data_IF_071718015407
#
_entry.id   IF_071718015407
#
_cell.length_a   1.000
_cell.length_b   1.000
_cell.length_c   1.000
_cell.angle_alpha   90.00
_cell.angle_beta   90.00
_cell.angle_gamma   90.00
#
_symmetry.space_group_name_H-M   'P 1'
#
loop_
_entity.id
_entity.type
_entity.pdbx_description
1 polymer ?
#
# COMPACT_ATOMS: atom_id res chain seq x y z
N UNK A 1 -0.49 -27.99 14.40
CA UNK A 1 0.64 -28.05 15.39
C UNK A 1 1.44 -26.52 14.18
N UNK A 2 1.46 -26.00 13.41
CA UNK A 2 1.72 -24.49 13.06
C UNK A 2 0.36 -23.61 12.95
N UNK A 3 0.78 -22.30 13.40
CA UNK A 3 -0.23 -21.09 13.84
C UNK A 3 0.71 -19.96 12.89
N UNK A 4 0.28 -20.39 11.34
CA UNK A 4 0.55 -19.21 9.98
C UNK A 4 0.52 -17.61 10.25
N UNK A 5 -1.09 -17.71 11.20
CA UNK A 5 -1.22 -16.72 11.35
C UNK A 5 -0.11 -15.96 12.66
N UNK A 6 0.11 -16.43 13.71
CA UNK A 6 1.18 -15.72 14.25
C UNK A 6 2.87 -15.50 13.60
N UNK A 7 3.10 -16.46 12.83
CA UNK A 7 4.43 -15.78 12.27
C UNK A 7 4.49 -15.23 11.35
N UNK A 8 3.18 -14.65 10.20
CA UNK A 8 2.66 -13.48 9.88
C UNK A 8 2.56 -12.10 10.66
N UNK A 9 2.35 -12.56 11.19
CA UNK A 9 1.87 -11.39 12.57
C UNK A 9 3.03 -11.27 13.43
N UNK A 10 3.89 -11.62 13.77
CA UNK A 10 4.98 -11.77 14.28
C UNK A 10 5.86 -10.89 13.36
N UNK A 11 6.02 -11.49 12.03
CA UNK A 11 6.82 -10.89 11.41
C UNK A 11 6.76 -9.50 11.25
N UNK A 12 5.84 -9.08 10.59
CA UNK A 12 5.16 -7.71 10.51
C UNK A 12 5.70 -6.52 11.80
N UNK A 13 4.70 -7.71 12.65
CA UNK A 13 4.63 -6.54 13.86
C UNK A 13 6.52 -5.94 14.51
N UNK A 14 7.25 -7.21 14.16
CA UNK A 14 8.77 -7.17 14.74
C UNK A 14 9.67 -6.47 13.65
N UNK A 15 9.07 -6.40 12.48
CA UNK A 15 9.85 -5.15 11.85
C UNK A 15 8.49 -4.67 10.07
N UNK A 16 8.26 -3.66 10.98
CA UNK A 16 7.11 -2.30 10.10
C UNK A 16 7.59 -2.04 9.02
N UNK A 17 9.32 -2.69 8.16
CA UNK A 17 9.61 -2.17 6.93
C UNK A 17 9.43 -3.01 6.09
N UNK A 18 9.13 -4.69 6.45
CA UNK A 18 8.86 -5.59 5.82
C UNK A 18 7.74 -5.28 5.05
N UNK A 19 6.38 -4.54 5.99
CA UNK A 19 5.42 -4.23 5.35
C UNK A 19 5.26 -3.17 4.12
N UNK A 20 6.35 -2.23 4.37
CA UNK A 20 6.36 -1.18 3.12
C UNK A 20 6.90 -1.85 1.94
N UNK A 21 8.44 -2.57 2.42
CA UNK A 21 8.97 -3.32 1.27
C UNK A 21 8.12 -4.05 -0.10
N UNK A 22 7.12 -4.63 1.17
CA UNK A 22 5.75 -5.95 0.43
C UNK A 22 5.15 -4.75 -0.85
N UNK A 23 4.55 -3.96 0.04
CA UNK A 23 3.96 -3.26 -0.93
C UNK A 23 4.57 -2.43 -1.99
N UNK A 24 5.81 -1.96 -1.93
CA UNK A 24 6.56 -1.27 -2.84
C UNK A 24 7.43 -2.19 -3.86
N UNK A 25 6.81 -3.58 -3.39
CA UNK A 25 7.55 -4.45 -4.01
C UNK A 25 6.24 -5.09 -5.30
N UNK A 26 4.74 -4.77 -4.51
CA UNK A 26 3.57 -5.29 -4.99
C UNK A 26 2.85 -4.38 -5.95
N UNK A 27 2.93 -3.14 -5.59
CA UNK A 27 3.01 -1.99 -5.86
C UNK A 27 3.43 -0.63 -7.22
N UNK A 28 4.62 -1.35 -7.31
CA UNK A 28 5.66 -1.01 -8.01
C UNK A 28 5.54 0.24 -9.10
N UNK A 29 4.58 -0.42 -10.34
CA UNK A 29 4.10 -0.42 -11.56
C UNK A 29 3.05 0.92 -11.15
N UNK A 30 1.88 0.34 -10.48
CA UNK A 30 0.77 1.44 -9.85
C UNK A 30 1.00 3.02 -9.41
N UNK A 31 2.61 2.79 -8.17
CA UNK A 31 3.22 4.01 -8.13
C UNK A 31 3.44 4.51 -8.58
N UNK A 32 4.56 4.54 -9.30
CA UNK A 32 5.07 5.27 -11.20
C UNK A 32 3.71 5.53 -12.24
N UNK A 33 2.98 4.53 -12.25
CA UNK A 33 1.81 4.74 -13.21
C UNK A 33 1.17 6.33 -12.10
N UNK A 34 1.05 6.44 -10.96
CA UNK A 34 0.23 7.59 -9.87
C UNK A 34 1.38 8.68 -10.29
N UNK A 35 2.54 8.77 -10.09
CA UNK A 35 3.00 9.30 -10.66
C UNK A 35 3.46 9.94 -12.23
N UNK A 36 3.53 9.46 -12.89
CA UNK A 36 3.87 9.91 -14.46
C UNK A 36 2.23 10.19 -15.28
N UNK A 37 0.76 9.52 -14.67
CA UNK A 37 -0.13 9.96 -14.95
C UNK A 37 -0.84 11.93 -14.33
N UNK A 38 0.10 11.65 -12.97
CA UNK A 38 -0.27 13.05 -12.53
C UNK A 38 0.08 14.21 -13.03
N UNK A 39 0.85 14.22 -14.32
CA UNK A 39 1.59 15.71 -15.14
C UNK A 39 0.69 15.88 -15.89
N UNK A 40 0.23 14.19 -16.44
CA UNK A 40 -1.08 14.43 -18.04
C UNK A 40 -2.24 15.09 -17.36
N UNK A 41 -2.97 14.26 -16.49
CA UNK A 41 -4.02 14.73 -15.68
C UNK A 41 -4.22 16.00 -15.33
N UNK A 42 -3.07 16.69 -14.67
CA UNK A 42 -2.46 17.81 -14.20
C UNK A 42 -2.61 18.92 -15.08
N UNK A 43 -1.99 18.68 -15.88
CA UNK A 43 -2.00 19.29 -17.41
C UNK A 43 -3.08 19.91 -17.76
N UNK A 44 -4.48 18.87 -18.50
CA UNK A 44 -5.25 18.62 -18.74
C UNK A 44 -6.28 19.77 -17.90
N UNK A 45 -6.60 19.33 -16.51
CA UNK A 45 -7.17 20.40 -15.48
C UNK A 45 -6.43 21.19 -15.72
N UNK A 46 -5.10 21.90 -15.98
CA UNK A 46 -4.65 23.14 -15.98
C UNK A 46 -4.98 23.90 -17.27
N UNK A 47 -5.57 23.45 -17.89
CA UNK A 47 -6.15 24.03 -19.49
C UNK A 47 -7.24 23.80 -19.36
N UNK A 48 -8.06 23.45 -18.42
CA UNK A 48 -9.44 24.11 -17.98
C UNK A 48 -9.53 24.99 -17.22
N UNK A 49 -8.48 24.77 -15.70
CA UNK A 49 -8.24 25.83 -15.15
C UNK A 49 -7.82 27.33 -16.12
N UNK A 50 -7.36 27.14 -16.74
CA UNK A 50 -6.86 28.32 -17.75
C UNK A 50 -8.29 29.17 -18.41
N UNK A 51 -8.89 28.53 -18.80
CA UNK A 51 -9.77 28.58 -19.36
C UNK A 51 -11.19 29.06 -18.49
N UNK A 52 -11.36 28.46 -17.71
CA UNK A 52 -11.83 29.21 -16.62
C UNK A 52 -11.20 30.54 -15.74
N UNK A 53 -9.99 30.98 -16.02
CA UNK A 53 -9.19 32.17 -15.78
C UNK A 53 -9.75 33.09 -16.23
N UNK A 54 -9.66 33.02 -18.09
CA UNK A 54 -10.58 33.98 -18.77
C UNK A 54 -11.94 34.37 -19.13
N UNK A 55 -12.55 33.59 -18.07
CA UNK A 55 -13.97 33.65 -17.95
C UNK A 55 -14.14 34.73 -16.83
N UNK A 56 -13.12 34.68 -15.99
CA UNK A 56 -13.47 35.19 -14.52
C UNK A 56 -11.82 35.77 -14.22
N UNK A 57 -11.15 36.90 -14.29
CA UNK A 57 -9.71 36.84 -13.91
C UNK A 57 -10.04 37.13 -12.36
N UNK A 58 -9.31 36.71 -11.64
CA UNK A 58 -9.39 37.16 -9.58
C UNK A 58 -8.07 36.22 -9.22
N UNK A 59 -7.36 37.16 -8.81
CA UNK A 59 -6.36 36.45 -8.53
C UNK A 59 -6.61 35.45 -7.39
N UNK A 60 -7.42 34.75 -6.56
CA UNK A 60 -7.61 34.21 -5.59
C UNK A 60 -7.85 32.75 -6.14
N UNK A 61 -8.43 32.74 -7.86
CA UNK A 61 -8.24 31.76 -8.76
C UNK A 61 -7.23 30.76 -8.73
N UNK A 62 -5.96 31.51 -8.69
CA UNK A 62 -5.04 30.51 -9.44
C UNK A 62 -4.45 29.90 -8.19
N UNK A 63 -4.64 30.17 -6.39
CA UNK A 63 -4.28 29.16 -5.62
C UNK A 63 -5.28 28.24 -5.79
N UNK A 64 -6.63 28.67 -5.55
CA UNK A 64 -7.77 27.85 -5.02
C UNK A 64 -8.25 26.94 -6.45
N UNK A 65 -7.90 27.27 -7.63
CA UNK A 65 -7.83 26.59 -8.68
C UNK A 65 -6.56 25.60 -8.69
N UNK A 66 -5.43 26.17 -8.31
CA UNK A 66 -4.11 25.26 -8.45
C UNK A 66 -4.43 24.06 -7.27
N UNK A 67 -5.19 24.28 -6.22
CA UNK A 67 -5.31 23.15 -5.15
C UNK A 67 -6.53 22.48 -5.54
N UNK A 68 -7.43 22.88 -6.01
CA UNK A 68 -8.54 21.91 -6.75
C UNK A 68 -7.84 21.03 -8.05
N UNK A 69 -7.14 21.73 -8.63
CA UNK A 69 -6.80 20.73 -9.98
C UNK A 69 -5.68 20.03 -9.43
N UNK A 70 -5.00 20.17 -8.18
CA UNK A 70 -4.13 18.90 -7.43
C UNK A 70 -4.76 17.41 -7.08
N UNK A 71 -6.04 18.07 -6.00
CA UNK A 71 -6.49 17.40 -4.98
C UNK A 71 -7.08 16.46 -6.61
N UNK A 72 -8.70 16.84 -7.56
CA UNK A 72 -8.87 16.31 -8.57
C UNK A 72 -7.94 15.12 -8.95
N UNK A 73 -7.05 15.57 -9.99
CA UNK A 73 -5.74 14.94 -10.65
C UNK A 73 -5.69 13.89 -9.47
N UNK A 74 -4.92 14.17 -8.24
CA UNK A 74 -5.04 13.05 -7.45
C UNK A 74 -6.06 11.47 -7.18
N UNK A 75 -7.57 12.39 -6.65
CA UNK A 75 -8.09 11.56 -6.25
C UNK A 75 -8.69 10.88 -7.67
N UNK A 76 -8.73 11.34 -8.85
CA UNK A 76 -8.75 10.43 -10.13
C UNK A 76 -7.54 9.32 -10.08
N UNK A 77 -6.55 10.17 -9.89
CA UNK A 77 -5.52 8.93 -10.50
C UNK A 77 -5.60 7.72 -9.70
N UNK A 78 -5.85 7.92 -8.37
CA UNK A 78 -6.13 6.52 -7.18
C UNK A 78 -7.32 6.23 -7.74
N UNK A 79 -8.62 6.33 -8.24
CA UNK A 79 -9.82 5.88 -8.05
C UNK A 79 -9.22 4.97 -10.01
N UNK A 80 -8.53 5.66 -10.36
CA UNK A 80 -8.29 4.40 -11.95
C UNK A 80 -7.54 3.22 -11.30
N UNK A 81 -6.38 3.53 -10.56
CA UNK A 81 -5.41 2.01 -10.23
C UNK A 81 -6.66 1.05 -9.59
N UNK A 82 -7.63 1.85 -8.69
CA UNK A 82 -8.11 0.23 -8.09
C UNK A 82 -9.71 0.19 -8.17
N UNK A 83 -10.43 1.04 -8.93
CA UNK A 83 -12.24 1.08 -9.51
C UNK A 83 -11.46 1.26 -11.47
N UNK A 84 -12.72 0.32 -11.82
CA UNK A 84 -13.72 -1.00 -11.57
C UNK A 84 -12.82 -1.80 -10.76
N UNK A 85 -13.36 -2.72 -9.75
CA UNK A 85 -12.62 -3.53 -9.30
C UNK A 85 -12.94 -4.86 -9.79
N UNK A 86 -14.27 -4.98 -10.82
CA UNK A 86 -14.53 -5.86 -11.98
C UNK A 86 -14.57 -5.22 -13.02
N UNK A 87 -14.14 -5.79 -13.83
CA UNK A 87 -14.02 -5.57 -15.31
C UNK A 87 -15.64 -5.16 -16.12
N UNK A 88 -15.33 -3.62 -16.03
CA UNK A 88 -16.88 -3.76 -16.75
C UNK A 88 -16.71 -3.03 -17.76
N UNK A 89 -17.49 -3.71 -18.62
CA UNK A 89 -17.36 -2.83 -20.28
C UNK A 89 -18.44 -1.84 -20.79
N UNK A 90 -17.81 -0.44 -21.00
CA UNK A 90 -18.14 0.40 -21.66
C UNK A 90 -18.20 0.69 -23.14
N UNK A 91 -19.07 0.20 -23.70
CA UNK A 91 -19.14 0.08 -25.02
C UNK A 91 -17.83 -1.15 -25.40
N UNK A 92 -17.11 -0.74 -26.85
CA UNK A 92 -15.98 -1.86 -27.29
C UNK A 92 -14.92 -1.68 -26.67
N UNK A 93 -14.81 -0.59 -25.27
CA UNK A 93 -13.85 -1.08 -24.05
C UNK A 93 -14.15 -1.65 -22.58
N UNK A 94 -13.12 -2.96 -22.17
CA UNK A 94 -13.32 -3.25 -21.17
C UNK A 94 -12.63 -2.20 -20.17
N UNK A 95 -13.11 -1.61 -19.23
CA UNK A 95 -12.24 -0.92 -18.12
C UNK A 95 -11.93 -1.52 -16.53
N UNK A 96 -11.03 -1.52 -16.13
CA UNK A 96 -10.63 -2.59 -14.87
C UNK A 96 -9.85 -1.42 -14.09
N UNK A 97 -9.73 -1.37 -12.73
CA UNK A 97 -8.73 -1.11 -12.08
C UNK A 97 -6.99 -1.27 -12.64
N UNK A 98 -6.34 -0.71 -12.67
CA UNK A 98 -4.48 -1.32 -13.38
C UNK A 98 -4.33 -2.01 -12.17
N UNK A 99 -4.46 -1.98 -10.91
CA UNK A 99 -3.96 -2.98 -10.16
C UNK A 99 -4.28 -4.57 -10.50
N UNK A 100 -6.13 -4.60 -10.55
CA UNK A 100 -6.79 -5.90 -10.57
C UNK A 100 -6.69 -6.52 -11.97
N UNK A 101 -6.29 -5.70 -13.02
CA UNK A 101 -5.62 -6.11 -14.41
C UNK A 101 -4.32 -6.67 -14.36
N UNK A 102 -3.55 -6.26 -12.73
CA UNK A 102 -1.83 -7.32 -12.87
C UNK A 102 -2.06 -8.08 -11.75
N UNK A 103 -3.25 -8.26 -11.19
CA UNK A 103 -3.37 -9.34 -10.19
C UNK A 103 -2.53 -10.61 -10.49
N UNK A 104 -2.25 -11.28 -11.89
CA UNK A 104 -1.13 -12.20 -11.96
C UNK A 104 -0.24 -11.84 -11.86
N UNK A 105 0.22 -10.85 -12.29
CA UNK A 105 2.16 -10.84 -12.00
C UNK A 105 2.40 -10.15 -10.01
N UNK A 106 1.12 -9.23 -9.50
CA UNK A 106 1.35 -9.06 -8.67
C UNK A 106 1.39 -10.08 -7.53
N UNK A 107 0.67 -10.90 -7.85
CA UNK A 107 0.46 -12.64 -6.68
C UNK A 107 1.42 -13.21 -6.66
N UNK A 108 2.37 -13.08 -7.88
CA UNK A 108 3.67 -13.98 -8.21
C UNK A 108 5.08 -12.58 -7.14
N UNK A 109 4.85 -11.35 -7.31
CA UNK A 109 5.64 -10.64 -6.65
C UNK A 109 5.36 -10.98 -4.55
N UNK A 110 4.66 -10.69 -4.99
CA UNK A 110 3.76 -11.09 -3.50
C UNK A 110 4.14 -12.46 -2.91
N UNK A 111 3.19 -13.40 -3.51
CA UNK A 111 4.32 -14.76 -2.77
C UNK A 111 5.46 -15.14 -2.76
N UNK A 112 6.18 -14.44 -4.06
CA UNK A 112 8.08 -14.52 -3.68
C UNK A 112 8.45 -13.87 -2.07
N UNK A 113 7.79 -12.46 -2.48
CA UNK A 113 8.28 -12.19 -1.34
C UNK A 113 7.75 -12.61 0.13
N UNK A 114 6.43 -12.99 0.58
CA UNK A 114 5.94 -13.83 1.37
C UNK A 114 6.75 -15.03 1.84
N UNK A 115 7.27 -16.07 0.45
CA UNK A 115 7.65 -16.95 0.72
C UNK A 115 9.60 -16.60 1.40
N UNK A 116 9.73 -15.67 0.83
CA UNK A 116 11.32 -15.39 0.61
C UNK A 116 11.65 -14.75 2.13
N UNK A 117 10.61 -13.70 3.03
CA UNK A 117 11.06 -13.09 4.00
C UNK A 117 10.19 -13.11 5.03
N UNK A 118 8.93 -14.07 4.43
CA UNK A 118 8.23 -13.68 6.09
C UNK A 118 7.79 -15.58 6.44
N UNK A 119 7.76 -16.47 5.71
CA UNK A 119 7.42 -17.45 6.00
C UNK A 119 8.44 -18.58 5.62
N UNK A 120 9.74 -17.93 5.96
CA UNK A 120 10.79 -18.98 5.60
C UNK A 120 11.24 -20.09 6.50
N UNK A 121 12.13 -21.17 6.40
CA UNK A 121 11.79 -22.69 6.79
C UNK A 121 12.19 -22.18 8.54
N UNK A 122 13.45 -21.44 8.90
CA UNK A 122 13.63 -21.45 10.19
C UNK A 122 12.46 -20.74 11.10
N UNK A 123 11.98 -19.76 10.64
CA UNK A 123 10.95 -19.41 10.65
C UNK A 123 9.53 -20.05 11.31
N UNK A 124 9.35 -20.87 10.66
CA UNK A 124 8.38 -22.25 10.52
C UNK A 124 8.35 -22.99 11.45
N UNK A 125 9.66 -23.32 11.40
CA UNK A 125 10.43 -24.60 12.29
C UNK A 125 10.51 -23.98 13.77
N UNK A 126 11.08 -23.05 13.82
CA UNK A 126 10.61 -21.93 15.09
C UNK A 126 9.27 -21.98 15.94
N UNK A 127 8.42 -21.55 14.92
CA UNK A 127 7.06 -21.57 15.27
C UNK A 127 6.23 -22.90 15.52
N UNK A 128 6.56 -23.84 15.06
CA UNK A 128 6.40 -25.65 15.33
C UNK A 128 7.12 -25.93 16.41
N UNK A 129 8.29 -25.67 16.92
CA UNK A 129 9.02 -26.03 17.85
C UNK A 129 8.73 -24.98 19.65
N UNK A 130 8.62 -23.70 19.11
CA UNK A 130 8.37 -23.07 20.47
C UNK A 130 7.66 -22.04 20.17
N UNK A 131 6.73 -22.16 19.29
CA UNK A 131 5.72 -21.13 19.08
C UNK A 131 4.35 -21.73 20.10
N UNK A 132 3.29 -21.39 19.62
CA UNK A 132 1.69 -21.44 20.30
C UNK A 132 1.57 -22.76 20.38
N UNK A 133 1.89 -23.24 19.46
CA UNK A 133 1.46 -24.46 19.47
C UNK A 133 2.37 -25.90 19.53
N UNK A 134 3.60 -25.40 20.37
CA UNK A 134 4.68 -26.70 20.78
C UNK A 134 4.32 -27.72 21.27
N UNK A 135 3.31 -27.28 21.98
CA UNK A 135 2.41 -28.78 22.92
C UNK A 135 2.08 -29.36 21.89
N UNK A 136 1.20 -29.48 21.33
CA UNK A 136 0.98 -30.55 19.94
C UNK A 136 1.81 -31.02 19.58
N UNK A 137 3.14 -30.18 19.03
CA UNK A 137 4.11 -30.99 18.15
C UNK A 137 4.84 -31.86 18.97
N UNK A 138 5.09 -31.48 20.60
CA UNK A 138 5.68 -32.30 21.31
C UNK A 138 5.13 -33.75 21.79
N UNK A 139 3.40 -33.53 21.74
CA UNK A 139 2.60 -34.58 22.05
C UNK A 139 2.61 -35.53 20.56
N UNK A 140 2.93 -34.88 19.44
CA UNK A 140 2.66 -35.52 18.50
C UNK A 140 3.96 -36.16 18.44
N UNK A 141 5.10 -36.04 18.85
CA UNK A 141 6.66 -36.16 18.47
C UNK A 141 6.40 -37.61 19.42
N UNK A 142 6.00 -37.26 20.31
CA UNK A 142 6.31 -38.77 21.46
C UNK A 142 5.13 -39.53 21.17
N UNK A 143 4.16 -39.41 20.16
CA UNK A 143 3.15 -40.24 20.14
C UNK A 143 3.76 -40.79 18.39
N UNK A 144 4.74 -40.60 17.69
CA UNK A 144 5.61 -40.92 16.65
C UNK A 144 6.34 -41.93 17.09
N UNK A 145 6.90 -41.88 18.26
CA UNK A 145 8.28 -42.46 18.88
C UNK A 145 7.66 -44.03 19.18
N UNK A 146 7.75 -45.12 18.94
CA UNK A 146 7.66 -46.39 19.57
C UNK A 146 7.30 -46.35 20.86
N UNK A 147 6.80 -47.39 21.88
CA UNK A 147 6.64 -47.23 23.05
C UNK A 147 7.51 -47.99 23.96
N UNK A 148 8.72 -48.37 23.31
CA UNK A 148 10.01 -49.42 24.02
C UNK A 148 10.80 -47.96 23.94
N UNK A 149 11.37 -46.65 23.29
CA UNK A 149 12.26 -45.96 23.50
C UNK A 149 11.96 -45.25 24.85
N UNK A 150 12.89 -44.69 25.35
CA UNK A 150 12.96 -43.80 26.81
C UNK A 150 12.69 -42.44 26.37
N UNK A 151 11.69 -42.17 27.04
CA UNK A 151 10.95 -40.82 27.13
C UNK A 151 12.10 -39.28 26.73
N UNK A 152 13.44 -39.66 27.19
CA UNK A 152 14.20 -38.65 26.81
C UNK A 152 14.49 -38.42 25.36
N UNK A 153 14.37 -39.52 24.76
CA UNK A 153 14.59 -39.29 23.03
C UNK A 153 13.79 -38.59 21.98
N UNK A 154 12.69 -38.34 22.62
CA UNK A 154 11.53 -37.37 21.83
C UNK A 154 11.55 -35.55 22.25
N UNK A 155 11.92 -35.59 23.39
CA UNK A 155 12.59 -34.47 23.41
C UNK A 155 13.82 -34.09 23.23
N UNK A 156 14.55 -34.57 23.08
CA UNK A 156 16.01 -34.75 22.53
C UNK A 156 16.04 -34.10 21.05
N UNK A 157 15.02 -35.49 20.69
CA UNK A 157 14.96 -34.47 18.92
C UNK A 157 14.20 -33.25 18.79
N UNK A 158 13.08 -33.08 19.66
CA UNK A 158 12.82 -31.39 20.00
C UNK A 158 13.51 -30.74 19.92
N UNK A 159 14.99 -31.00 20.66
CA UNK A 159 15.97 -30.03 21.29
C UNK A 159 16.95 -29.55 19.90
N UNK A 160 16.95 -30.78 19.32
CA UNK A 160 17.68 -30.91 17.93
C UNK A 160 17.12 -29.76 16.98
N UNK A 161 15.74 -30.35 17.27
CA UNK A 161 14.91 -29.30 15.97
C UNK A 161 14.70 -27.63 16.61
N UNK A 162 15.13 -27.26 17.98
CA UNK A 162 15.05 -26.04 18.55
C UNK A 162 16.69 -25.70 18.02
N UNK A 163 17.82 -26.22 17.88
CA UNK A 163 18.77 -25.83 17.55
C UNK A 163 19.08 -25.90 15.93
N UNK A 164 18.25 -25.94 15.22
CA UNK A 164 18.18 -26.15 13.58
C UNK A 164 17.20 -24.73 13.34
N UNK A 165 16.34 -24.68 14.09
CA UNK A 165 15.70 -23.53 13.64
C UNK A 165 16.33 -21.78 14.00
N UNK A 166 17.14 -22.08 15.20
CA UNK A 166 18.32 -20.98 15.56
C UNK A 166 19.77 -21.19 14.76
N UNK A 167 20.02 -22.31 13.66
CA UNK A 167 20.73 -22.74 12.70
C UNK A 167 20.94 -21.32 11.32
N UNK A 168 21.89 -21.69 10.86
CA UNK A 168 21.94 -20.97 9.37
C UNK A 168 21.19 -21.26 8.65
N UNK A 169 20.71 -20.37 7.89
CA UNK A 169 19.50 -20.70 6.47
C UNK A 169 20.16 -21.51 5.70
N UNK A 170 21.05 -21.55 5.29
CA UNK A 170 21.80 -22.82 4.43
C UNK A 170 22.17 -24.19 5.01
N UNK A 171 21.57 -24.38 6.19
CA UNK A 171 20.88 -25.82 6.48
C UNK A 171 20.66 -26.61 5.46
N UNK A 172 21.29 -28.02 5.47
CA UNK A 172 20.34 -28.70 4.29
C UNK A 172 18.74 -28.91 4.28
N UNK A 173 18.45 -29.11 5.22
CA UNK A 173 17.13 -29.44 6.09
C UNK A 173 16.00 -28.02 5.64
N UNK A 174 16.43 -26.81 5.77
CA UNK A 174 15.95 -25.67 5.38
C UNK A 174 15.85 -25.96 4.36
N UNK A 175 16.60 -26.06 3.08
CA UNK A 175 16.77 -26.34 1.52
C UNK A 175 15.78 -26.91 1.40
N UNK A 176 15.69 -28.05 2.28
CA UNK A 176 14.75 -29.31 1.67
C UNK A 176 12.84 -28.93 2.13
N UNK A 177 13.11 -28.30 3.66
CA UNK A 177 11.77 -27.85 3.86
C UNK A 177 11.25 -26.87 3.04
N UNK A 178 12.01 -25.83 2.35
CA UNK A 178 11.86 -24.66 1.52
C UNK A 178 11.16 -25.56 0.14
N UNK A 179 11.60 -26.61 -0.28
CA UNK A 179 11.96 -27.50 -1.64
C UNK A 179 10.31 -28.24 -1.89
N UNK A 180 10.26 -29.11 -0.53
CA UNK A 180 9.17 -29.95 -0.05
C UNK A 180 7.87 -28.95 0.20
N UNK A 181 7.39 -27.70 0.98
CA UNK A 181 7.06 -27.02 1.23
C UNK A 181 5.97 -26.32 -0.30
N UNK A 182 7.13 -25.83 -1.30
CA UNK A 182 6.72 -25.01 -2.35
C UNK A 182 5.59 -23.80 -2.23
N UNK A 183 6.26 -22.74 -0.74
CA UNK A 183 5.22 -21.95 -0.15
C UNK A 183 5.05 -20.88 -1.30
N UNK A 184 6.23 -20.28 -2.01
CA UNK A 184 5.82 -19.56 -3.12
C UNK A 184 5.02 -20.05 -4.09
N UNK A 185 4.83 -21.30 -4.74
CA UNK A 185 4.08 -21.92 -5.79
C UNK A 185 2.52 -21.62 -5.11
N UNK A 186 2.47 -22.11 -4.19
CA UNK A 186 1.04 -22.94 -3.66
C UNK A 186 0.35 -21.05 -3.09
N UNK A 187 1.26 -20.46 -2.48
CA UNK A 187 0.93 -18.76 -2.26
C UNK A 187 -0.22 -18.24 -3.69
N UNK A 188 1.31 -18.28 -4.70
CA UNK A 188 0.73 -17.52 -6.43
C UNK A 188 -0.32 -18.53 -6.91
N UNK A 189 -0.88 -19.63 -6.66
CA UNK A 189 -1.78 -20.26 -7.35
C UNK A 189 -2.85 -20.03 -6.31
N UNK A 190 -2.67 -19.70 -4.82
CA UNK A 190 -4.21 -19.13 -4.30
C UNK A 190 -4.19 -17.50 -4.66
N UNK A 191 -3.05 -17.16 -4.63
CA UNK A 191 -3.70 -15.40 -4.87
C UNK A 191 -3.94 -15.06 -6.13
N UNK A 192 -3.73 -15.86 -6.99
CA UNK A 192 -4.22 -16.07 -8.72
C UNK A 192 -5.91 -16.16 -8.93
N UNK A 193 -6.25 -17.47 -8.12
CA UNK A 193 -7.43 -18.03 -7.60
C UNK A 193 -8.32 -17.05 -7.37
N UNK A 194 -8.28 -15.87 -6.27
CA UNK A 194 -9.20 -14.89 -5.77
C UNK A 194 -9.43 -14.40 -7.07
N UNK A 195 -11.04 -14.20 -6.24
CA UNK A 195 -11.87 -13.11 -7.11
C UNK A 195 -11.08 -11.64 -7.30
N UNK A 196 -11.63 -10.81 -8.27
CA UNK A 196 -11.15 -9.30 -8.09
C UNK A 196 -11.31 -8.48 -6.86
N UNK A 197 -12.24 -8.77 -6.32
CA UNK A 197 -12.95 -8.38 -4.88
C UNK A 197 -11.96 -8.42 -4.00
N UNK A 198 -11.97 -10.00 -4.01
CA UNK A 198 -11.21 -11.02 -2.58
C UNK A 198 -9.59 -10.16 -2.96
N UNK A 199 -9.50 -10.23 -3.56
CA UNK A 199 -7.89 -9.46 -4.41
C UNK A 199 -7.60 -8.14 -3.63
N UNK A 200 -8.70 -7.60 -4.15
CA UNK A 200 -8.52 -5.60 -3.53
C UNK A 200 -8.73 -5.98 -2.04
N UNK A 201 -9.33 -6.47 -1.21
CA UNK A 201 -9.98 -6.46 0.00
C UNK A 201 -8.54 -6.64 1.08
N UNK A 202 -7.42 -7.73 0.04
CA UNK A 202 -6.42 -7.69 0.76
C UNK A 202 -5.54 -6.50 0.83
N UNK A 203 -5.66 -5.93 -0.12
CA UNK A 203 -4.75 -4.64 -0.46
C UNK A 203 -4.77 -3.22 -0.28
N UNK A 204 -6.59 -2.82 -0.61
CA UNK A 204 -7.01 -1.48 -0.42
C UNK A 204 -6.75 -1.06 1.29
N UNK A 205 -6.82 -1.99 2.42
CA UNK A 205 -6.82 -1.61 3.91
C UNK A 205 -5.16 -1.05 3.92
N UNK A 206 -4.35 -0.89 3.32
CA UNK A 206 -2.97 -0.65 3.43
C UNK A 206 -3.05 0.29 2.27
N UNK A 207 -3.38 0.59 1.11
CA UNK A 207 -3.86 2.17 0.75
C UNK A 207 -4.83 3.21 0.79
N UNK A 208 -5.71 2.98 1.25
CA UNK A 208 -6.97 3.48 1.78
C UNK A 208 -6.01 4.74 3.49
N UNK A 209 -5.26 4.37 3.80
CA UNK A 209 -4.57 5.28 5.00
C UNK A 209 -3.67 5.91 4.43
N UNK A 210 -3.16 5.50 3.12
CA UNK A 210 -2.10 6.80 2.83
C UNK A 210 -3.02 7.65 1.46
N UNK A 211 -4.19 7.11 1.08
CA UNK A 211 -4.63 7.71 -0.16
C UNK A 211 -5.60 9.26 0.40
N UNK A 212 -5.74 9.43 1.43
CA UNK A 212 -6.28 10.75 1.89
C UNK A 212 -4.58 12.05 1.73
N UNK A 213 -4.13 11.26 2.91
CA UNK A 213 -2.14 11.80 2.85
C UNK A 213 -1.74 12.47 1.15
N UNK A 214 -2.09 11.73 0.16
CA UNK A 214 -1.80 11.75 -1.11
C UNK A 214 -2.35 13.10 -1.88
N UNK A 215 -3.76 12.83 -1.56
CA UNK A 215 -4.82 13.56 -1.63
C UNK A 215 -4.66 15.17 -1.24
N UNK A 216 -4.05 14.91 -0.34
CA UNK A 216 -3.99 16.00 0.12
C UNK A 216 -2.63 16.67 -0.09
N UNK A 217 -1.62 16.32 -0.46
CA UNK A 217 -0.59 16.58 -0.38
C UNK A 217 -0.33 16.79 -1.72
N UNK A 218 -1.08 16.52 -2.89
CA UNK A 218 -1.61 17.36 -4.36
C UNK A 218 -2.06 17.95 -4.09
N UNK A 219 -3.45 18.41 -3.31
CA UNK A 219 -3.87 19.71 -3.07
C UNK A 219 -3.25 21.06 -2.71
N UNK A 220 -2.43 20.20 -1.50
CA UNK A 220 -1.20 21.57 -1.10
C UNK A 220 -0.25 21.87 -2.37
N UNK A 221 0.48 20.65 -2.81
CA UNK A 221 1.28 21.47 -4.02
C UNK A 221 0.96 22.26 -4.98
N UNK A 222 -0.54 21.95 -5.55
CA UNK A 222 -1.55 23.16 -6.31
C UNK A 222 -1.82 24.11 -6.14
N UNK A 223 -1.94 24.04 -4.51
CA UNK A 223 -2.39 25.20 -3.59
C UNK A 223 -0.75 26.34 -4.34
N UNK A 224 0.34 25.61 -3.52
CA UNK A 224 1.82 25.79 -3.37
C UNK A 224 1.80 26.42 -5.07
N UNK A 225 1.59 25.70 -6.28
CA UNK A 225 1.91 26.09 -7.26
C UNK A 225 1.27 27.45 -7.78
N UNK A 226 -0.32 27.20 -7.77
CA UNK A 226 -0.73 28.44 -7.59
C UNK A 226 -0.55 29.85 -7.42
N UNK A 227 -0.02 29.42 -5.88
CA UNK A 227 0.67 30.85 -5.63
C UNK A 227 1.65 31.15 -6.15
N UNK A 228 2.83 30.76 -6.54
CA UNK A 228 4.11 30.73 -7.33
C UNK A 228 3.51 31.46 -8.76
N UNK A 229 2.47 31.13 -9.06
CA UNK A 229 2.03 31.41 -10.53
C UNK A 229 1.18 33.16 -10.50
N UNK A 230 0.73 32.87 -9.06
CA UNK A 230 0.56 34.66 -8.61
C UNK A 230 1.25 35.82 -8.24
N UNK A 231 2.24 34.70 -7.61
CA UNK A 231 3.65 36.15 -7.66
C UNK A 231 4.16 36.30 -9.02
N UNK A 232 4.58 35.34 -9.50
CA UNK A 232 5.80 35.20 -11.20
C UNK A 232 4.74 35.25 -12.44
N UNK A 233 3.41 34.35 -12.22
CA UNK A 233 2.83 35.01 -13.48
C UNK A 233 2.47 35.72 -14.09
N UNK A 234 2.20 36.13 -15.36
CA UNK A 234 1.72 37.33 -16.14
C UNK A 234 0.28 38.59 -15.67
N UNK A 235 0.19 38.59 -14.72
CA UNK A 235 -0.66 39.15 -14.38
C UNK A 235 0.37 40.19 -13.20
N UNK A 236 0.54 41.53 -13.60
CA UNK A 236 1.32 42.49 -13.07
C UNK A 236 1.06 42.90 -11.13
N UNK A 237 1.82 43.93 -10.83
CA UNK A 237 1.47 44.34 -9.53
C UNK A 237 0.07 44.69 -9.21
N UNK A 238 -0.72 44.74 -10.08
CA UNK A 238 -2.30 45.32 -9.34
C UNK A 238 -3.24 43.84 -9.05
N UNK A 239 -3.05 42.98 -10.16
CA UNK A 239 -4.09 41.55 -9.75
C UNK A 239 -3.49 41.09 -8.20
N UNK A 240 -2.13 41.45 -7.89
CA UNK A 240 -1.65 40.99 -6.49
C UNK A 240 -2.29 41.78 -5.24
N UNK A 241 -2.37 43.45 -5.82
CA UNK A 241 -2.65 44.23 -4.75
C UNK A 241 -4.36 44.40 -4.54
N UNK A 242 -5.16 44.03 -5.62
CA UNK A 242 -6.79 43.44 -5.40
C UNK A 242 -7.07 42.13 -4.71
N UNK A 243 -6.29 41.29 -5.20
CA UNK A 243 -6.06 39.86 -3.86
C UNK A 243 -5.99 39.87 -2.93
N UNK A 244 -4.60 40.64 -2.42
CA UNK A 244 -4.72 41.01 -1.25
C UNK A 244 -5.54 42.01 -0.41
N UNK A 245 -6.08 42.94 -1.44
CA UNK A 245 -7.14 44.04 -0.47
C UNK A 245 -8.39 43.21 -0.34
N UNK A 246 -9.14 42.07 -1.39
CA UNK A 246 -9.78 41.31 -1.10
C UNK A 246 -9.93 40.18 0.11
N UNK A 247 -8.62 39.75 0.30
CA UNK A 247 -8.17 38.25 1.24
C UNK A 247 -8.37 39.65 2.80
N UNK A 248 -7.61 41.01 2.64
CA UNK A 248 -7.73 41.26 4.11
C UNK A 248 -9.03 41.94 4.26
N UNK A 249 -9.55 42.09 3.35
CA UNK A 249 -11.40 42.78 3.69
C UNK A 249 -12.09 41.31 4.03
N UNK A 250 -12.33 40.21 3.66
CA UNK A 250 -12.67 39.14 3.81
C UNK A 250 -12.07 38.65 5.68
N UNK A 251 -11.01 39.14 6.10
CA UNK A 251 -10.65 38.81 7.23
C UNK A 251 -10.57 40.02 8.08
N UNK A 252 -10.89 40.85 7.81
CA UNK A 252 -11.83 42.25 8.55
C UNK A 252 -13.14 42.36 8.92
N UNK A 253 -13.67 41.19 7.50
CA UNK A 253 -15.13 41.25 7.56
C UNK A 253 -15.89 40.22 9.06
N UNK A 254 -14.76 39.08 8.31
CA UNK A 254 -14.98 37.92 10.02
C UNK A 254 -14.89 38.65 11.33
N UNK A 255 -13.92 39.19 11.47
CA UNK A 255 -13.65 39.60 13.13
C UNK A 255 -15.00 40.73 13.05
N UNK A 256 -15.43 41.60 12.81
CA UNK A 256 -16.46 42.32 12.57
C UNK A 256 -17.66 42.01 12.84
N UNK A 257 -18.07 40.80 12.78
CA UNK A 257 -19.17 40.07 12.40
C UNK A 257 -19.16 38.88 14.15
N UNK A 258 -17.94 38.72 14.30
CA UNK A 258 -18.03 38.35 16.25
C UNK A 258 -18.11 39.30 17.50
N UNK A 259 -18.04 40.00 17.34
CA UNK A 259 -18.35 41.40 17.76
C UNK A 259 -19.20 42.21 18.32
N UNK A 260 -20.35 41.78 17.89
CA UNK A 260 -21.95 42.00 18.38
C UNK A 260 -22.59 40.89 18.55
N UNK A 261 -22.43 40.50 19.93
CA UNK A 261 -23.17 40.01 20.47
C UNK A 261 -23.22 40.56 22.42
#
# INVERSE_FOLDING_TARGET
ILDLRQVVQSAFLRDKVLLGELFQKAGRKELKFLVDSGLSFGFVLGIIQMWLWILKPAGWVLPVGGALVGYITNWVAIKLIFDPVEPTPIGPFVFQGLFEKRQPEVSGEFSEFLAQRVLTSPRLIDEIVNGRLSHNFEAMAKAAVPSMTPEDVPMAAVGELRRLAAGPHDHPVHLYVNEALQLQDTLNIRLRALTSAEFEDLLHPVFEEDEVILIVAGGVLGAAAGFVQMFFGWGGPEVVAESAAAAAVSAAGGAMAGGAA
#
